data_IF_738201657968
#
_entry.id   IF_738201657968
#
_cell.length_a   1.000
_cell.length_b   1.000
_cell.length_c   1.000
_cell.angle_alpha   90.00
_cell.angle_beta   90.00
_cell.angle_gamma   90.00
#
_symmetry.space_group_name_H-M   'P 1'
#
loop_
_entity.id
_entity.type
_entity.pdbx_description
1 polymer ?
#
# COMPACT_ATOMS: atom_id res chain seq x y z
N UNK A 1 26.93 -19.88 4.57
CA UNK A 1 26.25 -18.59 4.33
C UNK A 1 26.26 -18.02 2.88
N UNK A 2 25.04 -18.23 1.94
CA UNK A 2 24.80 -17.85 1.27
C UNK A 2 24.54 -16.83 0.68
N UNK A 3 25.53 -16.54 -0.83
CA UNK A 3 26.14 -15.47 -1.30
C UNK A 3 24.84 -13.92 -1.25
N UNK A 4 23.98 -14.24 -1.57
CA UNK A 4 22.84 -13.55 -1.35
C UNK A 4 22.69 -13.10 0.07
N UNK A 5 22.85 -13.77 1.41
CA UNK A 5 22.60 -13.20 2.62
C UNK A 5 23.85 -12.22 2.80
N UNK A 6 25.05 -12.46 2.21
CA UNK A 6 26.26 -11.78 2.40
C UNK A 6 25.89 -10.11 2.06
N UNK A 7 25.29 -10.12 0.79
CA UNK A 7 25.32 -8.97 -0.12
C UNK A 7 24.12 -8.07 0.60
N UNK A 8 22.81 -8.53 1.32
CA UNK A 8 21.80 -8.29 1.70
C UNK A 8 22.30 -6.77 3.15
N UNK A 9 22.79 -8.28 3.56
CA UNK A 9 23.56 -7.64 5.16
C UNK A 9 24.47 -6.45 4.54
N UNK A 10 24.90 -6.13 3.49
CA UNK A 10 25.72 -5.26 3.48
C UNK A 10 25.24 -4.11 3.01
N UNK A 11 24.45 -3.99 2.39
CA UNK A 11 23.53 -3.23 1.43
C UNK A 11 22.25 -2.38 2.93
N UNK A 12 22.20 -2.81 3.74
CA UNK A 12 21.05 -2.53 4.79
C UNK A 12 22.36 -1.82 5.48
N UNK A 13 23.52 -2.59 6.41
CA UNK A 13 24.51 -2.11 6.64
C UNK A 13 24.75 -0.28 6.65
N UNK A 14 25.08 -0.02 4.74
CA UNK A 14 25.69 1.02 4.04
C UNK A 14 24.04 2.08 4.04
N UNK A 15 23.10 1.28 3.94
CA UNK A 15 21.96 2.13 3.92
C UNK A 15 21.58 2.95 5.34
N UNK A 16 22.09 2.05 6.66
CA UNK A 16 21.58 2.69 8.02
C UNK A 16 23.05 4.21 7.71
N UNK A 17 24.05 3.35 8.04
CA UNK A 17 25.31 4.51 7.89
C UNK A 17 24.49 6.01 7.01
N UNK A 18 24.33 5.52 5.85
CA UNK A 18 24.00 7.21 5.39
C UNK A 18 22.72 7.99 5.76
N UNK A 19 21.53 7.16 6.14
CA UNK A 19 20.29 7.57 6.64
C UNK A 19 20.97 8.64 7.53
N UNK A 20 21.37 7.50 9.10
CA UNK A 20 22.12 7.95 10.08
C UNK A 20 23.16 9.42 10.04
N UNK A 21 24.27 9.08 9.05
CA UNK A 21 25.17 10.56 8.55
C UNK A 21 23.79 11.34 8.04
N UNK A 22 22.97 11.78 7.28
CA UNK A 22 22.24 12.60 6.59
C UNK A 22 21.46 13.35 7.79
N UNK A 23 20.64 12.48 8.77
CA UNK A 23 20.10 13.49 9.95
C UNK A 23 21.22 13.87 10.79
N UNK A 24 21.88 12.83 10.95
CA UNK A 24 23.27 13.98 12.17
C UNK A 24 23.51 15.65 11.26
N UNK A 25 23.93 15.15 9.84
CA UNK A 25 24.51 16.53 9.00
C UNK A 25 23.30 17.93 8.85
N UNK A 26 21.78 17.16 8.53
CA UNK A 26 20.85 18.00 8.69
C UNK A 26 20.82 18.62 9.63
N UNK A 27 20.74 18.20 11.39
CA UNK A 27 20.84 18.47 12.99
C UNK A 27 21.77 19.44 12.70
N UNK A 28 22.97 19.26 12.39
CA UNK A 28 24.71 20.25 12.62
C UNK A 28 24.10 21.65 12.10
N UNK A 29 23.42 21.94 11.37
CA UNK A 29 23.02 22.85 10.71
C UNK A 29 21.66 23.74 11.16
N UNK A 30 21.00 22.62 12.54
CA UNK A 30 19.97 23.08 12.65
C UNK A 30 18.57 22.83 12.00
N UNK A 31 18.48 21.99 10.69
CA UNK A 31 17.66 21.82 10.19
C UNK A 31 17.13 20.11 11.41
N UNK A 32 15.79 20.38 11.52
CA UNK A 32 14.91 19.23 12.00
C UNK A 32 14.15 18.94 11.17
N UNK A 33 14.88 17.36 11.44
CA UNK A 33 13.94 16.49 10.59
C UNK A 33 12.60 15.69 11.19
N UNK A 34 11.39 15.58 11.20
CA UNK A 34 10.11 14.91 11.88
C UNK A 34 9.83 14.16 11.39
N UNK A 35 10.38 12.82 10.02
CA UNK A 35 9.75 12.22 9.05
C UNK A 35 10.71 11.47 7.98
N UNK A 36 11.30 10.77 8.46
CA UNK A 36 11.85 9.61 6.87
C UNK A 36 10.75 8.93 6.29
N UNK A 37 10.58 8.85 5.19
CA UNK A 37 9.58 8.50 4.04
C UNK A 37 10.17 7.54 3.23
N UNK A 38 9.67 5.94 3.07
CA UNK A 38 10.73 4.87 2.02
C UNK A 38 9.58 4.17 1.62
N UNK A 39 10.24 3.58 0.31
CA UNK A 39 9.32 2.69 -0.31
C UNK A 39 9.04 1.37 0.71
N UNK A 40 8.69 -0.21 0.34
CA UNK A 40 8.28 -1.19 1.29
C UNK A 40 9.90 -1.98 1.03
N UNK A 41 10.46 -1.51 0.51
CA UNK A 41 11.51 -2.72 0.50
C UNK A 41 12.26 -3.19 1.85
N UNK A 42 12.61 -4.80 1.32
CA UNK A 42 12.73 -5.48 3.13
C UNK A 42 14.30 -4.52 3.77
N UNK A 43 14.88 -4.31 2.81
CA UNK A 43 16.21 -3.20 3.53
C UNK A 43 15.79 -1.62 3.91
N UNK A 44 14.71 -1.22 3.56
CA UNK A 44 14.33 -0.19 4.61
C UNK A 44 13.55 -0.36 5.64
N UNK A 45 12.55 -1.29 5.27
CA UNK A 45 12.04 -1.94 6.76
C UNK A 45 13.49 -2.25 7.87
N UNK A 46 14.21 -3.38 7.25
CA UNK A 46 15.25 -3.54 8.13
C UNK A 46 15.79 -2.47 8.76
N UNK A 47 16.15 -1.14 7.95
CA UNK A 47 17.06 -0.08 8.32
C UNK A 47 15.93 0.83 9.46
N UNK A 48 14.75 1.22 9.27
CA UNK A 48 13.68 1.58 10.39
C UNK A 48 13.42 0.37 11.36
N UNK A 49 13.57 -0.80 10.98
CA UNK A 49 13.87 -1.11 12.32
C UNK A 49 15.48 -1.59 13.49
N UNK A 50 16.29 -1.14 12.59
CA UNK A 50 17.70 -1.18 13.78
C UNK A 50 17.82 0.64 13.53
N UNK A 51 16.99 1.37 13.16
CA UNK A 51 16.92 2.41 13.52
C UNK A 51 16.19 2.64 15.17
N UNK A 52 14.99 1.62 15.69
CA UNK A 52 14.73 1.53 16.90
C UNK A 52 13.40 1.91 16.30
N UNK A 53 12.65 1.78 15.47
CA UNK A 53 11.38 2.02 14.89
C UNK A 53 10.69 0.60 14.63
N UNK A 54 9.77 0.51 15.51
CA UNK A 54 8.81 -1.05 15.53
C UNK A 54 7.39 -1.00 14.19
N UNK A 55 7.44 -1.51 12.85
CA UNK A 55 6.48 -1.11 12.05
C UNK A 55 5.96 -2.74 11.84
N UNK A 56 5.69 -3.64 12.93
CA UNK A 56 4.87 -4.65 12.79
C UNK A 56 3.55 -4.49 13.35
N UNK A 57 2.48 -5.09 12.80
CA UNK A 57 0.67 -4.67 13.66
C UNK A 57 0.87 -4.91 14.75
N UNK A 58 1.66 -5.89 15.71
CA UNK A 58 1.17 -6.52 16.96
C UNK A 58 2.15 -5.65 17.49
N UNK A 59 2.80 -4.44 17.50
CA UNK A 59 3.32 -3.46 18.58
C UNK A 59 3.93 -2.68 17.69
N UNK A 60 3.16 -1.54 16.81
CA UNK A 60 3.14 -0.54 16.01
C UNK A 60 3.91 0.94 17.46
N UNK A 61 5.40 1.18 16.77
CA UNK A 61 6.16 2.20 16.93
C UNK A 61 7.18 3.06 16.03
N UNK A 62 6.09 3.63 15.11
CA UNK A 62 6.80 3.97 13.83
C UNK A 62 7.29 4.97 13.83
N UNK A 63 8.23 4.89 14.79
CA UNK A 63 9.36 6.69 15.42
C UNK A 63 10.43 5.59 16.22
N UNK A 64 11.77 6.57 15.67
CA UNK A 64 13.00 6.41 16.95
C UNK A 64 13.49 7.74 16.82
N UNK A 65 14.50 7.71 17.83
CA UNK A 65 15.20 9.06 18.25
C UNK A 65 16.09 9.34 17.44
N UNK A 66 15.96 10.53 17.00
CA UNK A 66 17.21 10.95 16.27
C UNK A 66 18.80 10.78 16.62
N UNK A 67 19.77 10.12 16.00
CA UNK A 67 20.67 9.39 15.88
C UNK A 67 21.57 10.27 17.16
N UNK A 68 21.98 12.00 16.80
CA UNK A 68 22.23 12.91 18.20
C UNK A 68 22.12 13.27 18.69
N UNK A 69 20.01 13.26 18.58
CA UNK A 69 19.63 14.27 19.92
C UNK A 69 18.53 12.93 20.40
N UNK A 70 18.69 12.55 21.39
CA UNK A 70 17.63 11.67 21.96
C UNK A 70 16.42 12.36 22.78
N UNK A 71 16.49 13.43 22.17
CA UNK A 71 15.05 14.20 22.87
C UNK A 71 13.75 14.48 21.48
N UNK A 72 14.88 14.32 20.47
CA UNK A 72 13.61 13.92 19.12
C UNK A 72 13.45 13.13 18.44
N UNK A 73 12.47 13.22 18.14
CA UNK A 73 11.93 11.73 17.81
C UNK A 73 11.42 11.88 15.72
N UNK A 74 11.88 11.09 15.38
CA UNK A 74 11.77 10.62 13.94
C UNK A 74 11.04 9.79 13.53
N UNK A 75 9.85 10.40 12.81
CA UNK A 75 8.87 9.07 12.50
C UNK A 75 9.25 8.51 11.13
N UNK A 76 9.04 7.09 11.27
CA UNK A 76 8.92 6.06 10.15
C UNK A 76 7.72 6.14 9.16
N UNK A 77 7.69 6.30 8.35
CA UNK A 77 6.56 6.53 7.18
C UNK A 77 6.89 5.60 6.10
N UNK A 78 5.98 5.00 5.38
CA UNK A 78 6.26 4.12 4.52
C UNK A 78 5.35 5.33 3.08
N UNK A 79 5.80 5.09 1.99
CA UNK A 79 5.27 5.87 0.93
C UNK A 79 3.47 5.20 0.52
N UNK A 80 2.50 6.26 1.04
CA UNK A 80 1.07 5.89 0.73
C UNK A 80 0.31 4.99 -0.70
N UNK A 81 1.46 5.78 -2.02
CA UNK A 81 1.60 5.67 -3.01
C UNK A 81 1.69 4.54 -3.30
N UNK A 82 2.86 3.63 -2.73
CA UNK A 82 3.68 2.44 -2.98
C UNK A 82 2.87 1.37 -1.90
N UNK A 83 2.19 1.83 -0.67
CA UNK A 83 0.90 0.87 -0.11
C UNK A 83 0.03 0.70 -0.76
N UNK A 84 -0.76 1.59 -1.22
CA UNK A 84 -1.89 1.38 -2.06
C UNK A 84 -1.55 0.95 -3.38
N UNK A 85 -0.32 0.97 -4.29
CA UNK A 85 -0.27 -0.29 -5.40
C UNK A 85 0.02 -1.76 -4.34
N UNK A 86 0.81 -1.82 -3.12
CA UNK A 86 1.10 -2.92 -2.78
C UNK A 86 -0.68 -3.88 -2.58
N UNK A 87 -1.98 -2.95 -1.98
CA UNK A 87 -2.97 -3.53 -1.44
C UNK A 87 -3.65 -3.86 -2.83
N UNK A 88 -3.72 -3.08 -3.91
CA UNK A 88 -4.11 -3.16 -4.89
C UNK A 88 -3.78 -4.68 -5.81
N UNK A 89 -2.46 -4.73 -5.57
CA UNK A 89 -1.36 -5.91 -6.34
C UNK A 89 -1.96 -7.03 -5.42
N UNK A 90 -2.33 -7.05 -4.37
CA UNK A 90 -2.79 -8.32 -3.21
C UNK A 90 -3.89 -8.57 -3.57
N UNK A 91 -5.07 -7.87 -3.65
CA UNK A 91 -5.93 -8.08 -4.01
C UNK A 91 -6.01 -8.70 -5.50
N UNK A 92 -5.47 -8.32 -6.39
CA UNK A 92 -5.93 -8.88 -8.03
C UNK A 92 -5.04 -10.15 -7.96
N UNK A 93 -4.12 -9.78 -7.13
CA UNK A 93 -3.38 -11.92 -7.47
C UNK A 93 -3.56 -12.75 -6.31
N UNK A 94 -4.28 -12.10 -5.37
CA UNK A 94 -4.60 -13.26 -4.24
C UNK A 94 -6.42 -13.72 -5.10
N UNK A 95 -7.01 -12.56 -5.50
CA UNK A 95 -8.08 -12.58 -5.57
C UNK A 95 -9.92 -12.35 -4.46
N UNK A 96 -8.74 -13.09 -3.69
CA UNK A 96 -9.89 -12.75 -2.39
C UNK A 96 -8.83 -12.14 -0.97
N UNK A 97 -9.18 -11.34 -0.04
CA UNK A 97 -8.44 -10.99 0.96
C UNK A 97 -9.41 -11.11 1.96
N UNK A 98 -9.25 -10.91 3.42
CA UNK A 98 -9.96 -11.37 4.60
C UNK A 98 -9.88 -10.39 5.04
N UNK A 99 -10.80 -9.38 5.59
CA UNK A 99 -10.90 -8.19 7.06
C UNK A 99 -10.69 -9.40 7.93
N UNK A 100 -10.39 -7.52 9.03
CA UNK A 100 -10.49 -8.30 10.46
C UNK A 100 -12.11 -9.27 11.02
N UNK A 101 -12.91 -9.69 10.67
CA UNK A 101 -13.90 -9.98 11.14
C UNK A 101 -14.18 -11.35 10.10
N UNK A 102 -13.10 -11.96 9.15
CA UNK A 102 -13.45 -12.44 8.14
C UNK A 102 -14.04 -12.38 7.10
N UNK A 103 -14.58 -11.53 6.92
CA UNK A 103 -15.49 -11.05 5.57
C UNK A 103 -14.29 -11.05 4.58
N UNK A 104 -15.23 -11.53 3.46
CA UNK A 104 -14.49 -11.97 1.84
C UNK A 104 -14.57 -10.78 0.99
N UNK A 105 -13.41 -9.88 0.75
CA UNK A 105 -13.07 -8.66 -0.02
C UNK A 105 -12.82 -9.50 -1.25
N UNK A 106 -13.33 -9.73 -2.08
CA UNK A 106 -13.07 -10.20 -3.64
C UNK A 106 -13.07 -9.17 -5.05
N UNK A 107 -12.19 -9.91 -5.81
CA UNK A 107 -11.49 -8.86 -6.44
C UNK A 107 -12.77 -9.27 -7.86
N UNK A 108 -13.32 -10.37 -7.96
CA UNK A 108 -14.59 -10.50 -9.17
C UNK A 108 -15.68 -9.65 -8.79
N UNK A 109 -15.83 -8.86 -7.60
CA UNK A 109 -16.96 -7.90 -7.49
C UNK A 109 -16.25 -6.18 -8.73
N UNK A 110 -15.18 -6.27 -8.61
CA UNK A 110 -14.18 -5.05 -9.91
C UNK A 110 -14.17 -5.38 -11.36
N UNK A 111 -14.41 -6.95 -11.30
CA UNK A 111 -14.31 -7.41 -13.04
C UNK A 111 -15.77 -7.42 -13.29
N UNK A 112 -16.73 -7.83 -12.61
CA UNK A 112 -17.56 -8.11 -12.50
C UNK A 112 -18.34 -6.59 -13.10
N UNK A 113 -17.87 -5.33 -12.46
CA UNK A 113 -18.69 -3.83 -12.42
C UNK A 113 -18.23 -3.71 -14.15
N UNK A 114 -16.88 -3.99 -14.29
CA UNK A 114 -16.14 -3.56 -15.75
C UNK A 114 -16.82 -4.05 -16.82
N UNK A 115 -17.09 -5.46 -16.45
CA UNK A 115 -18.11 -6.45 -17.72
C UNK A 115 -19.35 -5.63 -17.53
N UNK A 116 -19.90 -5.18 -16.87
CA UNK A 116 -21.22 -4.92 -16.76
C UNK A 116 -21.04 -2.93 -17.33
N UNK A 117 -20.16 -2.60 -17.23
CA UNK A 117 -20.10 -1.44 -18.12
C UNK A 117 -19.90 -1.81 -19.56
N UNK A 118 -19.22 -2.70 -20.13
CA UNK A 118 -18.99 -3.03 -21.63
C UNK A 118 -19.89 -3.35 -21.50
N UNK A 119 -21.07 -4.12 -21.66
CA UNK A 119 -22.35 -4.73 -21.59
C UNK A 119 -23.28 -3.46 -21.93
N UNK A 120 -23.45 -2.93 -21.03
CA UNK A 120 -25.01 -1.52 -21.03
C UNK A 120 -24.36 -0.53 -21.80
N UNK A 121 -23.09 -0.46 -21.97
CA UNK A 121 -22.41 1.04 -22.57
C UNK A 121 -22.61 1.79 -21.62
N UNK A 122 -22.35 2.14 -20.70
CA UNK A 122 -22.95 2.14 -19.40
C UNK A 122 -21.39 3.17 -18.72
N UNK A 123 -21.59 4.47 -19.16
CA UNK A 123 -20.26 4.96 -18.37
C UNK A 123 -20.28 5.49 -16.82
N UNK A 124 -20.56 4.32 -15.94
CA UNK A 124 -21.05 4.30 -14.04
C UNK A 124 -19.86 4.49 -13.55
N UNK A 125 -18.61 4.33 -14.10
CA UNK A 125 -17.18 4.27 -13.76
C UNK A 125 -16.26 5.11 -14.94
N UNK A 126 -16.19 5.60 -15.44
CA UNK A 126 -15.46 6.38 -16.16
C UNK A 126 -14.05 6.30 -16.27
N UNK A 127 -13.79 5.71 -14.99
CA UNK A 127 -12.20 5.46 -15.38
C UNK A 127 -11.82 4.42 -15.01
N UNK A 128 -12.72 3.31 -14.59
CA UNK A 128 -12.48 1.75 -14.67
C UNK A 128 -12.86 1.13 -16.38
N UNK A 129 -11.10 0.72 -16.68
CA UNK A 129 -10.93 0.38 -18.00
C UNK A 129 -10.39 -1.07 -18.07
N UNK A 130 -10.28 -1.63 -18.76
CA UNK A 130 -9.72 -2.94 -19.23
C UNK A 130 -8.39 -2.69 -18.71
N UNK A 131 -7.60 -1.87 -18.04
CA UNK A 131 -6.09 -1.72 -18.16
C UNK A 131 -6.40 -1.72 -16.69
N UNK A 132 -7.14 -2.03 -15.97
CA UNK A 132 -7.29 -2.24 -14.61
C UNK A 132 -7.72 -3.51 -13.95
N UNK A 133 -7.99 -3.86 -15.20
CA UNK A 133 -8.80 -5.88 -15.15
C UNK A 133 -6.80 -6.59 -15.83
N UNK A 134 -6.27 -5.87 -16.28
CA UNK A 134 -5.07 -6.54 -16.82
C UNK A 134 -4.02 -5.95 -15.86
N UNK A 135 -4.02 -6.56 -14.67
CA UNK A 135 -3.32 -6.07 -13.46
C UNK A 135 -2.01 -6.50 -13.58
N UNK A 136 -1.61 -7.26 -14.25
CA UNK A 136 -0.50 -8.53 -14.36
C UNK A 136 1.01 -7.48 -15.38
N UNK A 137 -0.12 -6.79 -16.31
CA UNK A 137 1.04 -6.45 -16.95
C UNK A 137 1.05 -4.22 -17.11
N UNK A 138 -0.01 -4.42 -15.74
CA UNK A 138 0.10 -2.81 -14.81
C UNK A 138 0.35 -2.48 -13.48
N UNK A 139 0.96 -3.84 -13.09
CA UNK A 139 1.61 -4.20 -11.57
C UNK A 139 2.28 -2.30 -10.86
N UNK A 140 2.95 -1.67 -11.54
CA UNK A 140 3.53 -0.83 -11.15
C UNK A 140 2.82 0.79 -11.16
N UNK A 141 1.51 0.48 -12.05
CA UNK A 141 0.63 1.84 -11.89
C UNK A 141 0.13 2.16 -11.02
N UNK A 142 0.53 3.08 -9.56
CA UNK A 142 -0.52 3.78 -8.77
C UNK A 142 -1.37 4.32 -9.44
N UNK A 143 -1.68 5.46 -10.26
CA UNK A 143 -3.00 5.75 -10.93
C UNK A 143 -4.02 4.65 -11.21
N UNK A 144 -3.91 3.61 -11.60
CA UNK A 144 -5.00 2.66 -12.12
C UNK A 144 -5.25 1.74 -10.49
N UNK A 145 -4.04 1.83 -9.26
CA UNK A 145 -4.52 1.16 -8.31
C UNK A 145 -5.30 2.36 -7.77
N UNK A 146 -5.28 3.04 -7.90
CA UNK A 146 -6.26 4.39 -6.65
C UNK A 146 -7.72 4.77 -7.75
N UNK A 147 -7.80 4.52 -9.19
CA UNK A 147 -8.77 4.82 -10.05
C UNK A 147 -9.85 2.83 -8.81
N UNK A 148 -9.29 2.12 -9.51
CA UNK A 148 -9.47 0.80 -9.01
C UNK A 148 -10.37 0.62 -7.33
N UNK A 149 -9.03 1.20 -6.43
CA UNK A 149 -10.05 1.26 -5.21
C UNK A 149 -10.10 3.00 -5.00
N UNK A 150 -11.57 3.28 -5.14
CA UNK A 150 -11.71 4.35 -5.05
C UNK A 150 -13.66 4.19 -4.39
N UNK A 151 -13.92 5.60 -3.97
CA UNK A 151 -15.13 5.68 -3.91
C UNK A 151 -16.00 5.47 -4.61
N UNK A 152 -15.70 5.70 -5.70
CA UNK A 152 -16.72 5.97 -6.89
C UNK A 152 -17.11 4.68 -7.65
N UNK A 153 -16.08 3.59 -7.28
CA UNK A 153 -16.10 2.40 -7.62
C UNK A 153 -17.50 1.43 -6.50
N UNK A 154 -16.57 1.73 -5.50
CA UNK A 154 -17.58 1.28 -3.84
C UNK A 154 -19.06 1.75 -4.04
N UNK A 155 -19.09 3.25 -4.21
CA UNK A 155 -20.59 3.17 -4.55
C UNK A 155 -21.25 2.85 -5.61
N UNK A 156 -20.66 2.50 -6.86
CA UNK A 156 -21.31 1.77 -7.70
C UNK A 156 -21.57 0.40 -7.38
N UNK A 157 -20.82 -0.18 -6.51
CA UNK A 157 -21.09 -2.20 -6.22
C UNK A 157 -21.70 -1.95 -5.69
N UNK A 158 -22.49 -0.56 -3.90
CA UNK A 158 -23.45 -0.79 -3.25
C UNK A 158 -24.77 -0.40 -4.00
N UNK A 159 -24.77 0.72 -5.10
CA UNK A 159 -25.77 0.68 -6.40
C UNK A 159 -26.34 -0.58 -6.80
N UNK A 160 -25.25 -1.10 -7.35
CA UNK A 160 -25.41 -2.47 -8.27
C UNK A 160 -26.18 -3.65 -7.49
N UNK A 161 -26.15 -3.91 -5.85
CA UNK A 161 -26.28 -4.89 -5.03
C UNK A 161 -27.31 -4.54 -4.01
N UNK A 162 -27.70 -2.65 -3.98
CA UNK A 162 -28.83 -2.55 -2.74
C UNK A 162 -29.91 -1.97 -3.43
N UNK A 163 -29.56 -1.12 -4.83
CA UNK A 163 -30.94 -0.45 -5.61
C UNK A 163 -31.34 -1.06 -7.25
N UNK A 164 -30.26 -1.85 -7.65
CA UNK A 164 -30.66 -2.73 -8.97
C UNK A 164 -30.51 -4.23 -8.90
N UNK A 165 -30.31 -4.84 -7.52
CA UNK A 165 -30.61 -5.79 -7.15
C UNK A 165 -29.64 -7.32 -7.70
N UNK A 166 -28.53 -6.67 -8.73
CA UNK A 166 -28.09 -7.67 -9.50
C UNK A 166 -27.34 -8.81 -8.84
N UNK A 167 -27.83 -10.16 -8.95
CA UNK A 167 -26.75 -11.42 -8.08
C UNK A 167 -25.61 -11.31 -8.03
N UNK A 168 -25.27 -10.96 -9.14
CA UNK A 168 -23.36 -10.73 -9.35
C UNK A 168 -22.98 -10.01 -8.10
N UNK A 169 -23.32 -9.06 -7.89
CA UNK A 169 -23.00 -8.47 -6.81
C UNK A 169 -23.05 -8.09 -5.56
N UNK A 170 -24.36 -9.07 -5.22
CA UNK A 170 -24.53 -10.10 -3.71
C UNK A 170 -24.11 -9.79 -2.61
N UNK A 171 -23.93 -9.01 -1.76
CA UNK A 171 -22.60 -9.56 -0.81
C UNK A 171 -21.41 -8.58 -1.02
N UNK A 172 -21.50 -7.35 -1.56
CA UNK A 172 -20.18 -7.13 -1.70
C UNK A 172 -19.59 -6.32 -0.76
N UNK A 173 -20.33 -5.74 0.25
CA UNK A 173 -20.54 -4.99 1.20
C UNK A 173 -18.95 -5.07 1.13
N UNK A 174 -18.17 -6.12 2.21
CA UNK A 174 -16.90 -6.49 2.30
C UNK A 174 -16.04 -5.64 1.19
N UNK A 175 -16.38 -5.83 0.14
CA UNK A 175 -15.36 -5.08 -0.40
C UNK A 175 -15.34 -3.96 -0.67
N UNK A 176 -16.83 -2.95 -0.56
CA UNK A 176 -16.72 -1.59 -0.52
C UNK A 176 -16.49 -0.89 0.54
N UNK A 177 -16.31 -1.29 2.10
CA UNK A 177 -15.86 -0.91 3.12
C UNK A 177 -14.26 -1.12 3.32
#
# INVERSE_FOLDING_TARGET
>A
MTTAGSQLLRALSFLLLLVSLCLCKLHEIGVLIGALVTDDLGSNFAMFQELGAKMRPQNIRPWFLHPYDHSWRVHAILDAFHMLELVSNALATMQILQDKNREMIKCSYIVALHELQQSEDLQATKKLKAAHIDWASQKMKVNLAAQTISASVAGVLEFCDGYLDIDKFKGCEPTVT
#
